data_IF_752521410652
#
_entry.id   IF_752521410652
#
_cell.length_a   1.000
_cell.length_b   1.000
_cell.length_c   1.000
_cell.angle_alpha   90.00
_cell.angle_beta   90.00
_cell.angle_gamma   90.00
#
_symmetry.space_group_name_H-M   'P 1'
#
loop_
_entity.id
_entity.type
_entity.pdbx_description
1 polymer ?
#
# COMPACT_ATOMS: atom_id res chain seq x y z
N UNK A 1 24.00 14.10 -46.57
CA UNK A 1 23.07 14.91 -44.90
C UNK A 1 22.14 13.72 -44.69
N UNK A 2 22.23 12.89 -43.68
CA UNK A 2 20.86 12.07 -43.89
C UNK A 2 20.10 13.23 -42.50
N UNK A 3 18.57 13.65 -42.88
CA UNK A 3 17.72 13.95 -41.70
C UNK A 3 16.97 12.53 -41.52
N UNK A 4 16.75 12.13 -40.95
CA UNK A 4 15.84 11.51 -40.06
C UNK A 4 14.46 12.31 -39.40
N UNK A 5 13.45 12.29 -40.37
CA UNK A 5 12.25 12.95 -39.50
C UNK A 5 11.02 11.25 -38.97
N UNK A 6 10.99 11.21 -37.57
CA UNK A 6 10.07 10.22 -37.13
C UNK A 6 8.70 11.04 -37.03
N UNK A 7 7.82 10.67 -38.38
CA UNK A 7 7.03 10.88 -37.96
C UNK A 7 5.73 9.83 -37.14
N UNK A 8 5.17 10.33 -35.99
CA UNK A 8 3.85 9.82 -35.29
C UNK A 8 2.85 9.23 -36.16
N UNK A 9 2.66 7.82 -36.72
CA UNK A 9 1.50 7.64 -37.46
C UNK A 9 0.39 6.84 -36.23
N UNK A 10 -0.68 7.39 -36.12
CA UNK A 10 -1.75 6.77 -35.13
C UNK A 10 -2.31 5.93 -36.70
N UNK A 11 -2.13 4.67 -36.15
CA UNK A 11 -2.81 3.61 -36.29
C UNK A 11 -3.72 2.35 -35.41
N UNK A 12 -4.79 1.99 -35.78
CA UNK A 12 -5.88 0.99 -35.03
C UNK A 12 -5.89 -0.18 -35.57
N UNK A 13 -5.61 -1.21 -34.52
CA UNK A 13 -5.76 -2.46 -34.45
C UNK A 13 -5.39 -3.62 -35.99
N UNK A 14 -5.65 -5.25 -35.55
CA UNK A 14 -5.91 -5.98 -34.36
C UNK A 14 -4.67 -7.26 -34.06
N UNK A 15 -4.75 -7.76 -32.94
CA UNK A 15 -4.73 -9.45 -32.78
C UNK A 15 -3.27 -9.78 -32.98
N UNK A 16 -2.93 -10.87 -31.62
CA UNK A 16 -2.44 -12.08 -31.25
C UNK A 16 -0.62 -11.91 -30.91
N UNK A 17 -0.42 -12.12 -29.69
CA UNK A 17 0.73 -12.89 -29.52
C UNK A 17 0.04 -13.78 -28.41
N UNK A 18 -0.12 -15.17 -28.69
CA UNK A 18 -0.30 -15.88 -27.62
C UNK A 18 0.92 -16.22 -26.96
N UNK A 19 1.27 -16.53 -25.80
CA UNK A 19 2.36 -17.20 -24.64
C UNK A 19 2.11 -18.22 -23.71
N UNK A 20 1.33 -19.44 -24.34
CA UNK A 20 1.02 -20.55 -23.79
C UNK A 20 2.41 -20.96 -22.72
N UNK A 21 2.11 -20.97 -21.46
CA UNK A 21 2.87 -22.28 -20.45
C UNK A 21 2.16 -22.91 -19.85
N UNK A 22 2.70 -23.79 -19.90
CA UNK A 22 1.86 -25.60 -19.93
C UNK A 22 0.72 -25.64 -18.49
N UNK A 23 -0.11 -26.14 -18.58
CA UNK A 23 -0.71 -27.22 -17.46
C UNK A 23 0.31 -27.80 -16.60
N UNK A 24 0.55 -28.81 -15.26
CA UNK A 24 0.93 -29.44 -14.93
C UNK A 24 0.01 -29.83 -14.00
N UNK A 25 -0.92 -30.75 -14.21
CA UNK A 25 -1.79 -31.60 -13.82
C UNK A 25 -1.26 -32.29 -13.74
N UNK A 26 -0.89 -32.64 -12.31
CA UNK A 26 -1.41 -34.12 -11.58
C UNK A 26 -2.33 -35.12 -11.66
N UNK A 27 -2.52 -36.11 -11.81
CA UNK A 27 -3.83 -36.63 -11.47
C UNK A 27 -3.85 -37.44 -10.38
N UNK A 28 -4.62 -36.95 -9.21
CA UNK A 28 -4.31 -37.92 -7.66
C UNK A 28 -5.84 -38.49 -8.38
N UNK A 29 -5.95 -39.90 -8.47
CA UNK A 29 -7.08 -41.19 -8.34
C UNK A 29 -7.85 -41.10 -7.07
N UNK A 30 -8.65 -40.29 -6.74
CA UNK A 30 -9.81 -40.13 -5.69
C UNK A 30 -10.99 -38.90 -6.06
N UNK A 31 -11.60 -39.36 -6.13
CA UNK A 31 -13.07 -38.88 -6.47
C UNK A 31 -13.54 -38.11 -5.35
N UNK A 32 -13.10 -36.56 -4.97
CA UNK A 32 -14.34 -36.09 -3.80
C UNK A 32 -13.99 -34.31 -4.16
N UNK A 33 -15.07 -34.05 -4.94
CA UNK A 33 -15.27 -32.59 -4.98
C UNK A 33 -15.54 -31.49 -3.85
N UNK A 34 -14.82 -31.09 -3.07
CA UNK A 34 -14.68 -30.20 -2.43
C UNK A 34 -14.21 -29.03 -2.74
N UNK A 35 -15.65 -28.06 -2.70
CA UNK A 35 -15.42 -26.25 -3.66
C UNK A 35 -14.33 -26.07 -3.05
N UNK A 36 -12.66 -25.72 -3.54
CA UNK A 36 -12.16 -24.87 -3.55
C UNK A 36 -12.14 -23.42 -4.01
N UNK A 37 -12.25 -22.41 -3.40
CA UNK A 37 -12.08 -21.07 -3.63
C UNK A 37 -10.85 -20.83 -4.08
N UNK A 38 -10.55 -20.77 -5.30
CA UNK A 38 -9.01 -20.33 -5.64
C UNK A 38 -8.35 -19.59 -5.09
N UNK A 39 -7.65 -19.33 -4.04
CA UNK A 39 -6.56 -18.60 -2.96
C UNK A 39 -5.68 -18.40 -3.95
N UNK A 40 -5.45 -17.33 -4.35
CA UNK A 40 -4.32 -16.73 -5.51
C UNK A 40 -2.95 -16.72 -4.26
N UNK A 41 -2.20 -17.37 -4.97
CA UNK A 41 -0.17 -16.61 -4.28
C UNK A 41 0.41 -15.66 -4.75
N UNK A 42 0.54 -14.62 -3.67
CA UNK A 42 0.45 -13.30 -3.91
C UNK A 42 2.15 -12.85 -4.82
N UNK A 43 2.62 -13.81 -5.71
CA UNK A 43 3.61 -13.92 -6.69
C UNK A 43 3.46 -12.59 -7.70
N UNK A 44 2.01 -12.60 -7.99
CA UNK A 44 1.14 -11.89 -9.26
C UNK A 44 1.21 -10.26 -9.14
N UNK A 45 1.39 -9.51 -7.55
CA UNK A 45 0.93 -8.36 -7.29
C UNK A 45 2.18 -7.31 -7.16
N UNK A 46 3.19 -7.82 -7.73
CA UNK A 46 4.63 -7.09 -7.61
C UNK A 46 4.94 -5.51 -8.79
N UNK A 47 3.29 -5.17 -9.49
CA UNK A 47 3.24 -4.58 -10.28
C UNK A 47 1.95 -3.10 -9.61
N UNK A 48 2.96 -2.12 -8.51
CA UNK A 48 2.43 -1.54 -8.56
C UNK A 48 1.42 -0.95 -6.72
N UNK A 49 2.37 -1.41 -5.91
CA UNK A 49 1.84 -0.87 -4.78
C UNK A 49 1.40 0.88 -4.14
N UNK A 50 0.19 1.02 -3.91
CA UNK A 50 0.17 2.16 -3.73
C UNK A 50 0.52 2.45 -2.36
N UNK A 51 2.02 3.34 -2.36
CA UNK A 51 2.68 3.69 -0.90
C UNK A 51 1.98 3.96 -0.09
N UNK A 52 1.88 3.66 1.06
CA UNK A 52 1.30 4.99 1.64
C UNK A 52 2.73 5.58 3.01
N UNK A 53 2.74 6.62 1.96
CA UNK A 53 3.63 7.35 2.63
C UNK A 53 3.87 7.93 4.16
N UNK A 54 4.81 8.04 5.00
CA UNK A 54 4.35 8.52 6.25
C UNK A 54 4.66 10.09 5.85
N UNK A 55 3.33 11.03 6.46
CA UNK A 55 3.60 12.49 5.59
C UNK A 55 4.50 13.55 6.11
N UNK A 56 5.62 13.04 6.06
CA UNK A 56 6.23 14.28 6.27
C UNK A 56 7.32 14.69 4.97
N UNK A 57 6.79 14.51 3.63
CA UNK A 57 7.27 15.00 2.33
C UNK A 57 6.66 16.00 2.21
N UNK A 58 7.24 17.35 2.85
CA UNK A 58 6.84 18.87 2.60
C UNK A 58 7.08 19.37 0.95
N UNK A 59 6.43 19.88 -0.21
CA UNK A 59 6.71 20.21 -0.97
C UNK A 59 7.63 21.67 -0.47
N UNK A 60 9.26 20.71 -1.66
CA UNK A 60 9.92 22.02 -1.97
C UNK A 60 8.99 23.31 -2.55
N UNK A 61 9.68 24.38 -2.20
CA UNK A 61 9.20 25.57 -2.87
C UNK A 61 9.82 25.70 -4.36
N UNK A 62 9.44 25.65 -5.54
CA UNK A 62 9.89 26.25 -6.89
C UNK A 62 10.78 27.05 -6.94
N UNK A 63 12.05 27.74 -6.26
CA UNK A 63 12.88 28.61 -6.55
C UNK A 63 14.23 28.12 -6.42
N UNK A 64 14.96 28.07 -7.02
CA UNK A 64 16.44 27.22 -7.07
C UNK A 64 16.84 28.83 -7.63
N UNK A 65 17.42 29.40 -6.79
CA UNK A 65 18.65 30.52 -6.92
C UNK A 65 19.87 29.95 -6.41
N UNK A 66 21.45 29.88 -6.94
CA UNK A 66 22.29 29.65 -6.69
C UNK A 66 23.21 30.01 -5.64
N UNK A 67 23.14 29.28 -4.47
CA UNK A 67 23.75 29.13 -3.49
C UNK A 67 25.18 29.32 -3.15
N UNK A 68 26.18 30.70 -2.45
CA UNK A 68 27.42 30.67 -2.29
C UNK A 68 27.48 29.51 -1.03
N UNK A 69 28.67 29.81 -0.69
CA UNK A 69 29.25 28.78 0.23
C UNK A 69 29.95 29.66 1.62
N UNK A 70 28.56 29.81 2.68
CA UNK A 70 29.25 30.14 3.79
C UNK A 70 28.44 29.54 5.20
N UNK A 71 29.48 29.02 5.92
CA UNK A 71 29.71 28.58 7.15
C UNK A 71 29.01 27.92 7.80
N UNK A 72 29.19 26.45 8.03
CA UNK A 72 28.77 25.13 9.02
C UNK A 72 28.60 25.71 10.14
N UNK A 73 27.89 26.20 11.07
CA UNK A 73 27.30 26.49 12.22
C UNK A 73 26.91 24.95 12.78
N UNK A 74 27.54 24.30 13.79
CA UNK A 74 26.90 22.72 14.39
C UNK A 74 25.64 22.98 15.46
N UNK A 75 24.56 22.69 14.42
CA UNK A 75 23.47 22.21 15.42
C UNK A 75 23.23 20.53 15.31
N UNK A 76 22.83 20.26 16.30
CA UNK A 76 22.76 19.20 16.70
C UNK A 76 21.77 18.20 15.11
N UNK A 77 21.92 17.00 15.31
CA UNK A 77 21.26 16.25 13.79
C UNK A 77 19.46 16.36 14.69
N UNK A 78 18.85 16.91 13.39
CA UNK A 78 17.44 17.10 14.03
C UNK A 78 16.79 15.34 13.64
N UNK A 79 16.54 14.51 14.49
CA UNK A 79 16.29 13.31 14.57
C UNK A 79 14.79 13.52 13.62
N UNK A 80 15.03 12.56 12.71
CA UNK A 80 13.41 12.58 11.82
C UNK A 80 12.58 11.93 13.12
N UNK A 81 11.39 13.01 12.61
CA UNK A 81 10.08 13.27 13.23
C UNK A 81 9.42 11.37 12.90
N UNK A 82 9.10 10.56 13.03
CA UNK A 82 8.15 9.25 13.20
C UNK A 82 6.88 10.44 12.69
N UNK A 83 6.09 9.85 11.62
CA UNK A 83 4.83 10.65 11.39
C UNK A 83 3.78 9.87 12.16
N UNK A 84 2.72 11.21 12.26
CA UNK A 84 1.95 10.75 13.32
C UNK A 84 1.21 9.91 13.01
N UNK A 85 0.78 8.80 13.89
CA UNK A 85 -0.11 7.41 14.02
C UNK A 85 -1.31 7.27 12.96
N UNK A 86 -1.42 6.41 12.46
CA UNK A 86 -2.85 6.79 11.85
C UNK A 86 -4.01 6.85 12.47
N UNK A 87 -5.52 7.65 12.08
CA UNK A 87 -6.32 7.54 12.88
C UNK A 87 -7.04 6.29 12.76
N UNK A 88 -7.81 5.53 14.37
CA UNK A 88 -8.12 4.79 14.19
C UNK A 88 -9.18 4.59 15.30
N UNK A 89 -9.95 3.30 15.55
CA UNK A 89 -10.98 3.15 16.52
C UNK A 89 -9.79 2.96 18.25
N UNK A 90 -8.91 1.89 17.67
CA UNK A 90 -8.27 1.35 19.02
C UNK A 90 -7.07 0.48 18.59
N UNK A 91 -5.71 0.55 19.74
CA UNK A 91 -4.83 -0.15 19.54
C UNK A 91 -3.75 -0.23 20.31
N UNK A 92 -4.45 -0.87 21.42
CA UNK A 92 -4.07 -1.17 22.78
C UNK A 92 -3.30 -2.59 22.82
N UNK A 93 -3.57 -3.10 22.16
CA UNK A 93 -1.82 -4.16 22.19
C UNK A 93 -0.56 -3.82 20.68
N UNK A 94 -1.29 -3.42 20.12
CA UNK A 94 -0.22 -2.94 18.74
C UNK A 94 -0.24 -2.06 18.19
N UNK A 95 0.76 -1.23 17.96
CA UNK A 95 0.07 -0.05 16.61
C UNK A 95 -0.47 0.00 15.55
N UNK A 96 -1.35 0.58 14.91
CA UNK A 96 -1.54 0.66 13.42
C UNK A 96 -1.01 1.00 12.74
N UNK A 97 0.17 1.78 13.04
CA UNK A 97 1.51 1.76 11.88
C UNK A 97 2.54 1.07 11.53
N UNK A 98 2.42 -0.15 12.48
CA UNK A 98 2.58 -1.58 11.86
C UNK A 98 2.56 -1.91 10.37
N UNK A 99 0.78 -2.22 10.53
CA UNK A 99 0.18 -2.33 9.06
C UNK A 99 0.87 -1.53 7.92
N UNK A 100 1.73 -1.00 7.78
CA UNK A 100 2.09 -0.44 6.37
C UNK A 100 3.86 -0.43 6.69
N UNK A 101 4.35 -1.04 7.94
CA UNK A 101 5.89 -1.08 7.79
C UNK A 101 6.28 -2.18 6.15
N UNK A 102 7.30 -1.91 5.77
CA UNK A 102 8.00 -2.27 4.97
C UNK A 102 8.72 -3.68 4.81
N UNK A 103 8.80 -4.05 5.69
CA UNK A 103 9.72 -5.33 6.06
C UNK A 103 8.64 -6.30 6.45
N UNK A 104 8.80 -7.64 5.86
CA UNK A 104 8.04 -8.41 6.59
C UNK A 104 7.60 -8.56 8.31
N UNK A 105 6.52 -9.18 8.54
CA UNK A 105 6.26 -9.53 10.00
C UNK A 105 7.87 -10.11 11.19
N UNK A 106 7.63 -9.61 11.87
CA UNK A 106 8.82 -10.63 12.53
C UNK A 106 7.96 -10.88 14.26
N UNK A 107 8.54 -11.92 14.50
CA UNK A 107 7.86 -12.42 15.96
C UNK A 107 9.34 -12.46 17.20
N UNK A 108 8.71 -12.01 18.02
CA UNK A 108 10.11 -11.80 19.58
C UNK A 108 8.91 -12.62 20.67
N UNK A 109 9.31 -13.79 20.52
CA UNK A 109 8.71 -14.39 21.88
C UNK A 109 9.42 -14.39 23.15
N UNK A 110 8.29 -13.82 24.14
CA UNK A 110 9.31 -13.48 25.70
C UNK A 110 9.18 -11.77 25.54
N UNK A 111 9.31 -11.57 24.45
CA UNK A 111 9.02 -9.75 24.29
C UNK A 111 7.86 -9.48 24.99
N UNK A 112 7.17 -8.23 25.94
CA UNK A 112 6.11 -8.09 26.53
C UNK A 112 6.27 -6.16 27.02
N UNK A 113 5.23 -6.18 26.09
CA UNK A 113 4.96 -4.61 26.48
C UNK A 113 4.14 -4.57 27.50
N UNK A 114 3.84 -2.91 28.35
CA UNK A 114 2.23 -3.32 29.35
C UNK A 114 0.94 -3.92 29.31
N UNK A 115 0.91 -3.43 27.64
CA UNK A 115 -0.62 -4.27 27.41
C UNK A 115 -0.53 -5.81 27.15
N UNK A 116 1.14 -5.95 27.04
CA UNK A 116 0.80 -7.80 26.71
C UNK A 116 1.52 -8.43 26.14
N UNK A 117 1.60 -9.65 25.46
CA UNK A 117 3.23 -10.09 24.36
C UNK A 117 3.40 -9.11 23.44
N UNK A 118 4.29 -8.32 22.75
CA UNK A 118 4.23 -7.84 21.48
C UNK A 118 4.47 -8.20 20.29
N UNK A 119 3.63 -7.60 19.42
CA UNK A 119 3.22 -8.13 18.00
C UNK A 119 4.12 -6.88 17.36
N UNK A 120 4.17 -7.41 16.07
CA UNK A 120 4.63 -6.60 14.64
C UNK A 120 3.58 -6.47 14.00
N UNK A 121 2.76 -5.58 14.34
CA UNK A 121 1.26 -5.83 13.98
C UNK A 121 0.36 -4.66 14.40
N UNK A 122 -1.12 -4.37 13.84
CA UNK A 122 -2.00 -3.82 14.41
C UNK A 122 -2.54 -5.36 15.20
N UNK A 123 -3.21 -4.80 16.88
CA UNK A 123 -3.90 -5.43 17.11
C UNK A 123 -5.03 -4.81 18.41
N UNK A 124 -6.41 -5.19 18.14
CA UNK A 124 -7.13 -4.00 19.11
C UNK A 124 -7.33 -5.13 20.70
N UNK A 125 -8.76 -4.40 21.10
CA UNK A 125 -9.06 -5.23 22.70
C UNK A 125 -9.99 -6.16 21.79
N UNK A 126 -10.06 -7.11 22.72
CA UNK A 126 -11.23 -8.39 22.33
C UNK A 126 -12.59 -7.62 22.91
N UNK A 127 -13.79 -8.38 22.19
CA UNK A 127 -15.13 -8.13 22.86
C UNK A 127 -15.28 -6.38 22.53
N UNK A 128 -15.28 -6.45 21.03
CA UNK A 128 -15.59 -5.15 21.21
C UNK A 128 -17.11 -5.37 20.55
N UNK A 129 -18.00 -3.82 21.24
CA UNK A 129 -18.88 -3.67 21.56
C UNK A 129 -19.49 -3.17 20.04
N UNK A 130 -18.98 -2.44 19.25
CA UNK A 130 -19.06 -2.46 17.99
C UNK A 130 -18.93 -3.21 16.77
N UNK A 131 -19.56 -2.99 15.63
CA UNK A 131 -19.25 -4.16 14.56
C UNK A 131 -18.21 -4.69 14.12
N UNK A 132 -17.04 -3.36 14.16
CA UNK A 132 -16.05 -3.70 13.72
C UNK A 132 -14.75 -2.42 14.91
N UNK A 133 -13.26 -2.97 14.32
CA UNK A 133 -12.75 -2.01 14.30
C UNK A 133 -12.52 -1.63 13.19
N UNK A 134 -11.72 -0.34 13.18
CA UNK A 134 -10.84 0.44 11.95
C UNK A 134 -9.90 1.48 11.95
N UNK A 135 -9.09 1.29 11.01
CA UNK A 135 -8.23 2.44 10.37
C UNK A 135 -8.22 3.06 9.70
N UNK A 136 -8.08 4.18 9.16
CA UNK A 136 -7.80 5.30 8.37
C UNK A 136 -6.57 5.57 8.11
N UNK A 137 -6.03 5.36 6.43
CA UNK A 137 -4.73 4.94 5.86
C UNK A 137 -4.63 6.14 5.23
N UNK A 138 -3.99 7.39 4.90
CA UNK A 138 -3.36 7.97 3.73
C UNK A 138 -2.38 7.38 2.96
N UNK A 139 -2.83 7.79 1.91
CA UNK A 139 -1.95 7.25 0.62
C UNK A 139 -1.10 8.37 0.49
N UNK A 140 0.18 7.68 0.21
CA UNK A 140 1.44 8.30 -0.23
C UNK A 140 1.40 9.27 -1.31
N UNK A 141 0.73 8.54 -2.39
CA UNK A 141 0.65 9.46 -3.78
C UNK A 141 -0.62 10.12 -3.63
N UNK A 142 -0.61 11.04 -4.76
CA UNK A 142 -1.45 12.27 -4.90
C UNK A 142 -2.84 11.55 -4.68
N UNK A 143 -3.34 10.35 -5.83
CA UNK A 143 -4.53 9.57 -5.67
C UNK A 143 -3.81 8.13 -6.43
N UNK A 144 -4.93 7.22 -5.99
CA UNK A 144 -4.98 5.99 -7.41
C UNK A 144 -6.04 5.24 -6.82
N UNK A 145 -5.90 4.38 -8.13
CA UNK A 145 -6.95 3.42 -8.53
C UNK A 145 -6.63 2.39 -8.18
N UNK A 146 -7.66 1.47 -7.63
CA UNK A 146 -7.33 0.39 -6.71
C UNK A 146 -7.16 -1.24 -7.57
N UNK A 147 -6.17 -2.16 -7.93
CA UNK A 147 -6.60 -3.38 -8.49
C UNK A 147 -6.46 -4.72 -7.46
N UNK A 148 -6.27 -4.35 -5.93
CA UNK A 148 -6.54 -5.15 -4.99
C UNK A 148 -5.77 -5.18 -3.88
N UNK A 149 -5.94 -6.10 -2.65
CA UNK A 149 -5.43 -5.60 -1.49
C UNK A 149 -5.14 -7.15 -1.20
N UNK A 150 -3.89 -7.08 -0.14
CA UNK A 150 -3.40 -8.34 0.41
C UNK A 150 -3.49 -7.68 2.16
N UNK A 151 -3.60 -8.71 3.29
CA UNK A 151 -3.75 -9.09 4.30
C UNK A 151 -2.37 -10.01 4.94
N UNK A 152 -1.71 -9.89 5.49
CA UNK A 152 -1.04 -10.66 6.51
C UNK A 152 -1.33 -10.66 8.07
N UNK A 153 -1.94 -12.08 8.32
CA UNK A 153 -2.31 -11.89 9.90
C UNK A 153 -0.95 -12.72 10.56
N UNK A 154 0.34 -13.20 10.00
CA UNK A 154 1.32 -13.70 10.45
C UNK A 154 1.88 -13.18 11.80
N UNK A 155 1.55 -14.63 12.49
CA UNK A 155 1.99 -14.51 14.01
C UNK A 155 0.59 -14.11 14.85
N UNK A 156 -0.87 -13.51 13.82
CA UNK A 156 -1.60 -13.89 14.69
C UNK A 156 -2.64 -15.22 14.60
N UNK A 157 -2.64 -16.09 15.52
CA UNK A 157 -2.77 -17.49 15.58
C UNK A 157 -4.34 -17.57 16.52
N UNK A 158 -5.21 -18.07 16.23
CA UNK A 158 -6.18 -17.92 17.24
C UNK A 158 -6.87 -16.30 17.94
N UNK A 159 -6.15 -15.58 17.11
CA UNK A 159 -6.40 -14.22 17.57
C UNK A 159 -6.29 -12.87 16.32
N UNK A 160 -6.31 -13.72 15.12
CA UNK A 160 -6.66 -13.32 14.14
C UNK A 160 -7.46 -11.86 13.52
N UNK A 161 -7.62 -11.08 13.30
CA UNK A 161 -8.63 -10.73 12.09
C UNK A 161 -9.61 -11.84 11.75
N UNK A 162 -10.85 -12.15 12.35
CA UNK A 162 -11.80 -13.04 11.65
C UNK A 162 -12.19 -12.50 9.78
N UNK A 163 -12.55 -11.46 10.28
CA UNK A 163 -13.01 -11.02 8.74
C UNK A 163 -12.65 -9.51 9.18
N UNK A 164 -12.45 -8.98 7.03
CA UNK A 164 -11.98 -7.51 6.85
C UNK A 164 -12.83 -7.12 5.65
N UNK A 165 -13.04 -5.81 5.85
CA UNK A 165 -13.87 -5.01 4.29
C UNK A 165 -12.22 -4.09 4.44
N UNK A 166 -12.62 -3.62 2.69
CA UNK A 166 -11.35 -2.01 2.46
C UNK A 166 -12.27 -1.13 1.89
N UNK A 167 -12.37 0.28 1.94
CA UNK A 167 -13.29 1.50 1.81
C UNK A 167 -12.46 2.38 0.77
N UNK A 168 -12.86 3.56 0.64
CA UNK A 168 -12.09 4.41 -0.34
C UNK A 168 -12.59 5.29 0.01
N UNK A 169 -12.20 6.95 -0.36
CA UNK A 169 -12.76 8.15 -0.76
C UNK A 169 -11.61 8.91 -0.82
N UNK A 170 -12.08 9.69 -2.06
CA UNK A 170 -11.40 10.54 -2.67
C UNK A 170 -11.90 12.39 -1.91
N UNK A 171 -10.64 12.34 -1.38
CA UNK A 171 -10.74 14.06 -0.42
C UNK A 171 -10.17 15.25 -1.69
N UNK A 172 -10.78 16.18 -1.87
CA UNK A 172 -10.30 17.35 -2.82
C UNK A 172 -9.77 18.26 -1.85
N UNK A 173 -9.15 17.70 -1.36
CA UNK A 173 -8.35 19.05 -0.01
C UNK A 173 -9.33 20.14 0.45
N UNK A 174 -10.61 19.87 0.29
CA UNK A 174 -11.74 21.02 0.95
C UNK A 174 -12.10 20.66 2.22
N UNK A 175 -11.92 19.42 2.53
CA UNK A 175 -11.47 18.77 4.18
C UNK A 175 -10.41 18.44 4.68
N UNK A 176 -10.18 18.89 5.52
CA UNK A 176 -8.99 19.00 6.45
C UNK A 176 -8.62 17.08 6.91
N UNK A 177 -7.55 16.38 6.54
CA UNK A 177 -7.36 15.32 6.64
C UNK A 177 -7.98 14.63 8.27
N UNK A 178 -8.20 15.89 9.18
CA UNK A 178 -8.35 15.44 10.55
C UNK A 178 -9.78 14.72 10.65
N UNK A 179 -10.54 15.61 9.36
CA UNK A 179 -11.90 15.44 9.53
C UNK A 179 -12.04 13.97 8.64
N UNK A 180 -11.76 13.89 7.71
CA UNK A 180 -11.71 12.23 7.23
C UNK A 180 -11.39 11.20 7.74
N UNK A 181 -10.86 11.42 8.71
CA UNK A 181 -9.97 10.45 10.12
C UNK A 181 -11.33 10.20 11.13
N UNK A 182 -12.26 11.17 11.31
CA UNK A 182 -13.85 10.80 12.18
C UNK A 182 -14.47 9.83 11.86
N UNK A 183 -14.66 9.05 13.01
CA UNK A 183 -15.65 8.09 13.11
C UNK A 183 -17.08 8.11 12.65
N UNK A 184 -17.71 9.48 12.59
CA UNK A 184 -18.30 10.31 11.75
C UNK A 184 -18.89 10.53 10.35
N UNK A 185 -17.42 9.80 9.87
CA UNK A 185 -17.04 10.65 8.20
C UNK A 185 -17.61 9.31 7.72
N UNK A 186 -18.89 9.71 6.69
CA UNK A 186 -19.94 8.81 5.62
C UNK A 186 -18.94 8.86 4.55
N UNK A 187 -18.57 9.61 3.91
CA UNK A 187 -18.52 9.56 2.77
C UNK A 187 -17.18 8.78 1.65
N UNK A 188 -17.41 7.35 2.50
CA UNK A 188 -16.29 6.25 1.70
C UNK A 188 -17.30 4.77 1.15
N UNK A 189 -16.82 4.84 -0.10
CA UNK A 189 -16.88 3.52 -1.09
C UNK A 189 -16.75 2.37 -0.75
N UNK A 190 -16.67 1.39 -0.96
CA UNK A 190 -17.10 -0.15 -0.70
C UNK A 190 -15.58 -0.05 -2.10
N UNK A 191 -14.71 -0.79 -1.66
CA UNK A 191 -13.44 -1.05 -2.45
C UNK A 191 -13.05 -3.08 -2.55
N UNK A 192 -13.31 -3.32 -1.30
CA UNK A 192 -13.45 -4.78 -1.30
C UNK A 192 -14.64 -4.84 0.01
N UNK A 193 -16.12 -6.20 -0.17
CA UNK A 193 -16.36 -6.22 0.13
C UNK A 193 -16.33 -6.99 1.49
N UNK A 194 -16.44 -7.60 2.52
CA UNK A 194 -16.27 -7.99 3.65
C UNK A 194 -15.63 -9.81 3.27
N UNK A 195 -14.40 -9.92 3.54
CA UNK A 195 -13.71 -11.34 3.04
C UNK A 195 -13.45 -12.09 4.54
N UNK A 196 -13.21 -13.07 4.66
CA UNK A 196 -12.93 -14.19 5.39
C UNK A 196 -11.70 -14.10 5.76
N UNK A 197 -11.20 -14.10 6.53
CA UNK A 197 -9.33 -14.24 6.90
C UNK A 197 -9.10 -15.61 7.67
N UNK A 198 -7.49 -15.83 8.22
CA UNK A 198 -7.14 -17.12 8.66
C UNK A 198 -6.21 -16.66 9.28
N UNK A 199 -5.95 -17.73 10.41
CA UNK A 199 -4.74 -17.73 11.37
C UNK A 199 -3.01 -17.59 10.36
N UNK A 200 -2.35 -16.68 11.35
CA UNK A 200 -1.24 -16.81 10.51
C UNK A 200 -0.50 -17.06 8.72
N UNK A 201 -1.38 -16.21 8.00
CA UNK A 201 -1.03 -16.84 6.74
C UNK A 201 -1.25 -15.09 6.02
N UNK A 202 -0.83 -15.39 4.96
CA UNK A 202 -0.68 -14.22 3.84
C UNK A 202 -1.97 -14.83 2.97
N UNK A 203 -2.80 -13.23 2.45
CA UNK A 203 -4.23 -13.81 1.86
C UNK A 203 -4.48 -12.35 1.08
N UNK A 204 -4.28 -12.67 -0.01
CA UNK A 204 -5.06 -11.58 -1.26
C UNK A 204 -6.06 -11.45 -2.03
N UNK A 205 -6.86 -10.73 -2.37
CA UNK A 205 -7.97 -10.30 -3.26
C UNK A 205 -7.78 -9.86 -4.37
N UNK A 206 -7.75 -9.97 -5.23
CA UNK A 206 -7.71 -9.20 -6.54
C UNK A 206 -9.06 -8.84 -6.87
N UNK A 207 -9.22 -7.55 -7.26
CA UNK A 207 -10.82 -6.90 -7.33
C UNK A 207 -10.89 -7.07 -9.35
N UNK A 208 -12.50 -7.37 -9.20
CA UNK A 208 -12.74 -7.97 -10.52
C UNK A 208 -12.41 -6.85 -11.98
N UNK A 209 -12.58 -5.52 -11.41
CA UNK A 209 -11.34 -4.36 -12.47
C UNK A 209 -10.67 -3.91 -11.30
N UNK A 210 -10.37 -3.24 -12.00
CA UNK A 210 -9.44 -1.84 -11.29
C UNK A 210 -10.78 -0.52 -10.70
N UNK A 211 -10.72 -0.14 -10.02
CA UNK A 211 -11.82 0.84 -9.21
C UNK A 211 -12.32 1.78 -10.45
N UNK A 212 -12.83 2.21 -10.92
CA UNK A 212 -13.68 3.19 -11.36
C UNK A 212 -13.03 4.55 -10.91
N UNK A 213 -12.83 4.88 -9.80
CA UNK A 213 -13.12 5.96 -8.75
C UNK A 213 -11.78 5.75 -8.12
N UNK A 214 -10.31 7.06 -8.66
CA UNK A 214 -9.25 6.93 -7.80
C UNK A 214 -9.78 7.15 -6.10
N UNK A 215 -8.41 7.27 -5.69
CA UNK A 215 -8.85 7.45 -3.88
C UNK A 215 -7.23 8.30 -3.59
N UNK A 216 -8.06 9.17 -2.51
CA UNK A 216 -6.61 9.89 -1.99
C UNK A 216 -6.87 9.07 0.36
N UNK A 217 -7.55 8.01 0.09
CA UNK A 217 -7.41 7.80 1.87
C UNK A 217 -8.45 6.46 1.71
N UNK A 218 -7.93 5.21 2.10
CA UNK A 218 -8.45 4.57 2.54
C UNK A 218 -8.58 3.47 4.20
N UNK A 219 -9.77 2.46 4.03
CA UNK A 219 -10.08 2.57 5.63
C UNK A 219 -10.29 0.86 5.61
N UNK A 220 -9.09 0.06 6.80
CA UNK A 220 -9.58 -0.88 6.66
C UNK A 220 -10.34 -1.19 7.79
N UNK A 221 -11.28 -1.96 7.57
CA UNK A 221 -12.30 -2.22 8.96
C UNK A 221 -12.03 -3.94 9.21
N UNK A 222 -12.13 -4.23 10.43
CA UNK A 222 -11.83 -5.79 11.07
C UNK A 222 -12.83 -5.79 11.94
N UNK A 223 -13.65 -7.19 11.94
CA UNK A 223 -14.77 -7.77 12.11
C UNK A 223 -14.56 -8.30 12.79
N UNK A 224 -14.97 -8.63 14.58
CA UNK A 224 -15.43 -7.22 15.39
C UNK A 224 -14.00 -6.66 15.54
N UNK A 225 -13.14 -7.52 15.71
CA UNK A 225 -12.05 -7.48 16.43
C UNK A 225 -10.49 -8.15 16.57
N UNK A 226 -9.66 -7.78 16.64
CA UNK A 226 -8.25 -9.11 15.99
C UNK A 226 -7.48 -8.21 16.27
N UNK A 227 -6.21 -9.39 15.32
CA UNK A 227 -4.90 -9.04 14.77
C UNK A 227 -4.61 -8.75 13.54
N UNK A 228 -3.98 -7.76 12.86
CA UNK A 228 -3.86 -8.07 11.44
C UNK A 228 -1.66 -7.64 11.66
N UNK A 229 -1.19 -7.91 10.86
CA UNK A 229 0.49 -7.79 10.87
C UNK A 229 0.91 -6.77 9.51
N UNK A 230 0.27 -7.25 8.51
CA UNK A 230 0.62 -6.09 7.03
C UNK A 230 -1.10 -5.82 6.83
N UNK A 231 -1.20 -4.78 5.78
CA UNK A 231 -1.89 -4.40 5.16
C UNK A 231 -0.87 -3.32 3.82
N UNK A 232 -1.54 -4.21 2.71
CA UNK A 232 -1.19 -3.60 1.48
C UNK A 232 -2.31 -3.43 -0.04
N UNK A 233 -2.29 -2.40 -0.08
CA UNK A 233 -3.01 -1.73 -1.34
C UNK A 233 -2.25 -1.47 -2.46
N UNK A 234 -2.92 -2.39 -3.77
CA UNK A 234 -2.03 -2.28 -5.33
C UNK A 234 -2.82 -1.64 -5.96
N UNK A 235 -2.70 -0.83 -6.72
CA UNK A 235 -3.39 0.00 -7.45
C UNK A 235 -2.14 0.77 -9.07
N UNK A 236 -2.42 1.54 -9.36
CA UNK A 236 -2.33 2.52 -10.32
C UNK A 236 -2.69 3.90 -9.53
N UNK A 237 -1.00 4.51 -9.66
CA UNK A 237 -1.13 6.03 -9.38
C UNK A 237 -2.01 7.07 -10.21
N UNK A 238 -2.62 7.87 -10.05
CA UNK A 238 -3.31 9.20 -10.60
C UNK A 238 -2.72 10.15 -10.39
N UNK A 239 -1.67 10.37 -11.38
CA UNK A 239 -0.42 11.43 -11.07
C UNK A 239 -1.18 13.02 -10.95
N UNK A 240 -0.66 13.96 -10.23
CA UNK A 240 -1.34 15.62 -10.82
C UNK A 240 0.18 15.85 -11.35
N UNK A 241 -0.21 16.00 -13.16
CA UNK A 241 0.97 16.27 -13.63
C UNK A 241 1.39 17.90 -13.51
N UNK A 242 1.80 18.43 -13.98
CA UNK A 242 2.23 20.33 -13.89
C UNK A 242 1.89 20.78 -15.48
N UNK A 243 1.01 21.83 -15.45
CA UNK A 243 0.32 22.71 -16.52
C UNK A 243 1.20 23.23 -17.71
N UNK A 244 2.49 23.05 -17.18
CA UNK A 244 2.98 23.73 -18.03
C UNK A 244 4.20 22.80 -18.67
N UNK A 245 3.88 22.31 -20.14
CA UNK A 245 4.71 21.79 -20.92
C UNK A 245 5.99 21.79 -21.05
N UNK A 246 6.84 22.66 -20.74
CA UNK A 246 7.83 22.67 -20.38
C UNK A 246 8.53 22.59 -18.85
N UNK A 247 7.76 21.88 -17.76
CA UNK A 247 8.07 22.33 -16.82
C UNK A 247 9.61 20.43 -16.44
N UNK A 248 9.57 20.83 -15.89
CA UNK A 248 10.91 19.23 -15.69
C UNK A 248 10.40 18.75 -14.22
N UNK A 249 10.16 17.32 -14.88
CA UNK A 249 9.65 16.48 -13.45
C UNK A 249 9.98 15.16 -13.57
N UNK A 250 10.11 14.44 -12.59
CA UNK A 250 10.83 12.72 -12.57
C UNK A 250 9.37 12.00 -13.01
N UNK A 251 9.97 11.61 -14.35
CA UNK A 251 9.21 10.63 -15.33
C UNK A 251 9.15 9.25 -14.11
N UNK A 252 10.11 8.81 -13.91
CA UNK A 252 10.55 7.97 -13.02
C UNK A 252 9.57 7.36 -12.37
N UNK A 253 9.57 8.70 -11.11
CA UNK A 253 9.31 8.79 -9.63
C UNK A 253 7.64 7.56 -9.27
N UNK A 254 7.70 7.05 -8.50
CA UNK A 254 6.90 6.40 -7.84
C UNK A 254 5.37 6.98 -7.94
N UNK A 255 5.78 8.53 -7.22
CA UNK A 255 4.44 9.66 -7.06
C UNK A 255 3.73 9.85 -8.59
N UNK A 256 4.80 9.87 -9.74
CA UNK A 256 4.12 9.96 -10.66
C UNK A 256 3.66 8.73 -11.35
N UNK A 257 3.81 7.57 -11.03
CA UNK A 257 3.03 6.43 -11.73
C UNK A 257 4.02 5.90 -12.31
N UNK A 258 5.48 5.81 -11.91
CA UNK A 258 6.69 5.67 -12.07
C UNK A 258 6.81 3.72 -11.83
N UNK A 259 6.65 2.86 -12.65
CA UNK A 259 6.65 1.32 -11.80
C UNK A 259 8.15 0.51 -12.26
N UNK A 260 8.93 -0.25 -11.49
CA UNK A 260 9.56 -0.62 -11.72
C UNK A 260 9.09 -2.29 -12.38
N UNK A 261 9.28 -2.76 -13.99
CA UNK A 261 8.55 -3.32 -14.28
C UNK A 261 9.31 -4.90 -14.11
N UNK A 262 11.08 -5.11 -13.72
CA UNK A 262 11.34 -5.86 -14.13
C UNK A 262 12.62 -6.05 -13.50
N UNK A 263 13.32 -6.74 -12.61
CA UNK A 263 15.26 -6.59 -12.58
C UNK A 263 15.67 -8.42 -12.68
N UNK A 264 16.58 -8.20 -12.81
CA UNK A 264 18.04 -9.45 -12.92
C UNK A 264 18.16 -10.36 -11.70
N UNK A 265 17.97 -9.70 -10.51
CA UNK A 265 18.67 -9.73 -9.62
C UNK A 265 17.90 -9.17 -8.08
N UNK A 266 17.15 -9.69 -7.06
CA UNK A 266 17.00 -8.46 -5.96
C UNK A 266 17.45 -9.59 -4.78
N UNK A 267 18.79 -9.51 -4.83
CA UNK A 267 19.50 -10.26 -3.49
C UNK A 267 18.82 -9.68 -2.22
N UNK A 268 18.86 -7.74 -2.44
CA UNK A 268 18.73 -7.17 -1.24
C UNK A 268 17.66 -5.98 -1.69
N UNK A 269 16.68 -5.47 -0.82
CA UNK A 269 16.10 -4.61 -0.91
C UNK A 269 14.77 -5.40 -2.61
N UNK A 270 13.94 -4.04 -2.49
CA UNK A 270 13.29 -4.44 -3.84
C UNK A 270 13.45 -3.22 -5.00
N UNK A 271 13.28 -3.71 -6.51
CA UNK A 271 13.39 -2.72 -7.34
C UNK A 271 12.40 -1.43 -7.10
N UNK A 272 11.39 -1.57 -6.72
CA UNK A 272 10.94 -0.65 -6.54
C UNK A 272 11.20 0.39 -5.55
N UNK A 273 11.65 0.15 -4.69
CA UNK A 273 12.71 1.22 -3.95
C UNK A 273 13.20 2.40 -4.84
N UNK A 274 14.31 1.98 -6.32
CA UNK A 274 14.76 2.71 -6.90
C UNK A 274 13.76 4.17 -6.93
N UNK A 275 12.60 4.16 -6.93
CA UNK A 275 11.35 4.79 -7.51
C UNK A 275 11.05 5.99 -6.67
N UNK A 276 11.20 5.35 -5.73
CA UNK A 276 10.69 6.13 -3.66
C UNK A 276 11.27 7.25 -3.71
N UNK A 277 10.54 8.39 -3.15
CA UNK A 277 11.04 9.66 -3.15
C UNK A 277 12.04 9.62 -1.89
N UNK A 278 12.99 10.53 -1.41
CA UNK A 278 14.38 11.02 -0.64
C UNK A 278 15.65 9.88 -1.18
N UNK A 279 16.21 10.17 -0.40
CA UNK A 279 17.60 8.49 -1.00
C UNK A 279 17.71 7.58 -0.02
N UNK A 280 16.72 7.50 0.59
CA UNK A 280 16.66 6.03 1.89
C UNK A 280 17.43 6.21 3.09
N UNK A 281 17.51 5.74 3.95
CA UNK A 281 18.13 5.56 5.12
C UNK A 281 18.85 4.62 5.62
N UNK A 282 19.26 3.61 4.84
CA UNK A 282 20.64 3.04 4.66
C UNK A 282 19.84 1.87 3.14
N UNK A 283 20.86 1.00 3.17
CA UNK A 283 21.05 -0.32 2.16
C UNK A 283 20.14 -1.22 1.91
#
# INVERSE_FOLDING_TARGET
>A
MLKYGMRALLGAYPQQCAGILLQGLRHDSAGKRAGAEPTWHAGYLQQGMLYCLPSTAFPLPLNLHPATPESVTNKPPLRPRRSPPPPLSEEWFAAAENLTTPTPPIRKPGVFTYAGAWYDGWETRRHNTEEYDWVVIKLGVASGKVRGVEIDTAFFDGNHAPEIAVQGTFNTEDVADSEVSKKEYRKWETILEKQPCGPSRRQAWKLPSITENPYTHVRLLMYPDGGIARFRLFGDVVPVLPQDVNAIFDLAATVNGGVAVSCSDQHFGTKDNLLLPGRGVDM
#
